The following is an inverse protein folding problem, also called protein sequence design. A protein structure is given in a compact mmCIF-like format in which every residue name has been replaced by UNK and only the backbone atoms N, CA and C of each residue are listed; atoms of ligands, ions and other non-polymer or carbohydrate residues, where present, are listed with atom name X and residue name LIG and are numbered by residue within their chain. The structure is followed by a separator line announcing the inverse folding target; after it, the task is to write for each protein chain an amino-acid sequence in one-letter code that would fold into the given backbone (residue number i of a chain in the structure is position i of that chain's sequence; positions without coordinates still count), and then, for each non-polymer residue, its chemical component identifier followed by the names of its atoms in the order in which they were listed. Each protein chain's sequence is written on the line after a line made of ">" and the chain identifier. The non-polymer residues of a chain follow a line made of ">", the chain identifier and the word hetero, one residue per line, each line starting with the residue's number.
data_IF_877456319511
#
_entry.id   IF_877456319511
#
_cell.length_a   1.000
_cell.length_b   1.000
_cell.length_c   1.000
_cell.angle_alpha   90.00
_cell.angle_beta   90.00
_cell.angle_gamma   90.00
#
_symmetry.space_group_name_H-M   'P 1'
#
loop_
_entity.id
_entity.type
_entity.pdbx_description
1 polymer ?
#
# COMPACT_ATOMS: atom_id res chain seq x y z
N UNK A 1 23.97 7.74 12.24
CA UNK A 1 23.93 6.63 12.03
C UNK A 1 22.82 6.44 11.56
N UNK A 2 21.72 6.26 10.36
CA UNK A 2 20.81 5.60 10.01
C UNK A 2 20.78 4.10 10.16
N UNK A 3 20.69 3.75 10.98
CA UNK A 3 20.66 2.28 11.06
C UNK A 3 19.15 1.84 9.80
N UNK A 4 19.23 1.08 8.85
CA UNK A 4 18.30 1.45 7.86
C UNK A 4 18.03 -0.52 7.77
N UNK A 5 17.76 -0.81 9.17
CA UNK A 5 17.24 -2.83 9.83
C UNK A 5 15.91 -2.62 10.04
N UNK A 6 15.23 -1.94 9.52
CA UNK A 6 13.49 -2.38 9.16
C UNK A 6 13.15 -2.63 8.09
N UNK A 7 12.51 -4.18 8.57
CA UNK A 7 11.65 -4.52 7.48
C UNK A 7 10.66 -3.60 7.08
N UNK A 8 10.70 -3.46 5.12
CA UNK A 8 9.52 -3.05 4.98
C UNK A 8 8.13 -3.89 4.78
N UNK A 9 7.53 -2.97 4.11
CA UNK A 9 5.78 -3.52 4.03
C UNK A 9 5.79 -5.02 2.92
N UNK A 10 6.87 -4.95 2.33
CA UNK A 10 7.32 -6.04 1.17
C UNK A 10 7.78 -7.26 1.78
N UNK A 11 8.76 -6.76 2.77
CA UNK A 11 9.24 -8.32 3.40
C UNK A 11 8.20 -8.33 4.62
N UNK A 12 7.39 -8.04 4.76
CA UNK A 12 6.16 -8.01 5.83
C UNK A 12 5.16 -8.85 5.60
N UNK A 13 4.90 -8.76 3.90
CA UNK A 13 4.30 -9.72 3.76
C UNK A 13 4.51 -11.25 3.27
N UNK A 14 3.94 -11.92 3.11
CA UNK A 14 4.25 -13.27 3.16
C UNK A 14 3.91 -13.89 1.33
N UNK A 15 5.12 -14.81 0.98
CA UNK A 15 5.29 -15.09 -0.26
C UNK A 15 3.83 -15.57 -1.07
N UNK A 16 3.14 -16.50 -0.08
CA UNK A 16 1.83 -16.83 -0.40
C UNK A 16 0.42 -16.29 -0.99
N UNK A 17 0.69 -14.84 -0.47
CA UNK A 17 0.08 -13.61 -0.69
C UNK A 17 0.61 -12.76 -1.87
N UNK A 18 1.69 -13.37 -2.41
CA UNK A 18 2.71 -12.62 -3.48
C UNK A 18 2.03 -12.68 -4.73
N UNK A 19 2.00 -11.87 -5.69
CA UNK A 19 2.07 -12.18 -7.49
C UNK A 19 3.00 -11.40 -7.67
N UNK A 20 3.49 -12.17 -8.75
CA UNK A 20 4.70 -11.93 -9.84
C UNK A 20 4.12 -11.27 -11.01
N UNK A 21 4.08 -9.93 -10.55
CA UNK A 21 3.88 -9.17 -12.07
C UNK A 21 4.74 -9.45 -13.61
N UNK A 22 5.76 -10.30 -13.08
CA UNK A 22 6.73 -10.57 -14.75
C UNK A 22 6.88 -9.62 -15.81
N UNK A 23 7.16 -8.43 -14.98
CA UNK A 23 7.96 -7.25 -15.77
C UNK A 23 7.05 -6.81 -16.58
N UNK A 24 5.67 -7.06 -16.29
CA UNK A 24 4.68 -6.43 -17.42
C UNK A 24 3.96 -5.43 -16.38
N UNK A 25 3.00 -4.17 -17.08
CA UNK A 25 2.19 -2.97 -16.93
C UNK A 25 0.82 -4.24 -16.07
N UNK A 26 0.65 -3.69 -14.63
CA UNK A 26 -0.35 -3.83 -13.92
C UNK A 26 -1.52 -4.17 -14.90
N UNK A 27 -2.42 -5.30 -14.68
CA UNK A 27 -3.76 -5.66 -15.07
C UNK A 27 -5.06 -6.22 -14.30
N UNK A 28 -5.99 -6.11 -14.76
CA UNK A 28 -6.68 -6.75 -13.31
C UNK A 28 -6.81 -8.06 -12.99
N UNK A 29 -6.47 -8.48 -13.91
CA UNK A 29 -6.43 -10.35 -13.91
C UNK A 29 -4.69 -10.56 -12.26
N UNK A 30 -4.55 -9.61 -12.71
CA UNK A 30 -3.47 -9.90 -11.09
C UNK A 30 -4.10 -9.80 -9.90
N UNK A 31 -4.85 -8.13 -10.09
CA UNK A 31 -5.78 -8.09 -8.87
C UNK A 31 -6.77 -8.55 -8.25
N UNK A 32 -7.34 -9.70 -9.07
CA UNK A 32 -8.04 -10.72 -9.19
C UNK A 32 -7.69 -11.65 -7.87
N UNK A 33 -6.37 -12.31 -9.00
CA UNK A 33 -5.68 -13.35 -8.29
C UNK A 33 -4.64 -13.28 -7.27
N UNK A 34 -4.47 -11.86 -6.95
CA UNK A 34 -3.76 -11.39 -5.69
C UNK A 34 -5.41 -11.30 -4.77
N UNK A 35 -6.28 -10.74 -4.97
CA UNK A 35 -7.70 -11.07 -4.34
C UNK A 35 -8.33 -11.95 -3.73
N UNK A 36 -8.10 -13.41 -4.53
CA UNK A 36 -8.43 -14.59 -3.95
C UNK A 36 -7.11 -15.24 -3.30
N UNK A 37 -6.03 -14.71 -3.70
CA UNK A 37 -4.98 -15.95 -2.88
C UNK A 37 -4.80 -15.05 -1.38
N UNK A 38 -5.59 -13.63 -1.29
CA UNK A 38 -5.44 -13.35 -0.06
C UNK A 38 -6.80 -13.62 0.80
N UNK A 39 -8.13 -14.23 -0.30
CA UNK A 39 -9.08 -14.38 0.64
C UNK A 39 -9.25 -15.63 1.06
N UNK A 40 -8.39 -16.77 0.42
CA UNK A 40 -8.41 -18.26 0.90
C UNK A 40 -7.62 -18.44 1.89
N UNK A 41 -6.90 -17.29 2.22
CA UNK A 41 -5.63 -17.19 3.46
C UNK A 41 -6.34 -16.88 4.42
N UNK A 42 -8.04 -16.44 4.08
CA UNK A 42 -8.66 -14.97 5.31
C UNK A 42 -8.41 -13.83 5.29
N UNK A 43 -7.69 -13.14 4.64
CA UNK A 43 -7.63 -12.05 4.59
C UNK A 43 -8.71 -11.24 3.79
N UNK A 44 -8.75 -9.77 4.60
CA UNK A 44 -9.87 -8.92 4.59
C UNK A 44 -9.73 -7.76 4.35
N UNK A 45 -8.57 -7.50 2.86
CA UNK A 45 -7.95 -6.11 2.20
C UNK A 45 -8.84 -5.31 1.95
N UNK A 46 -8.90 -4.11 2.49
CA UNK A 46 -9.54 -3.28 1.88
C UNK A 46 -8.70 -1.71 1.16
N UNK A 47 -7.62 -1.82 1.39
CA UNK A 47 -7.07 -0.31 0.53
C UNK A 47 -6.37 -1.17 -0.56
N UNK A 48 -6.00 -0.70 -2.08
CA UNK A 48 -5.38 -1.39 -2.91
C UNK A 48 -4.41 0.23 -3.52
N UNK A 49 -3.32 -0.06 -2.69
CA UNK A 49 -2.20 0.98 -2.98
C UNK A 49 -1.45 0.95 -4.13
N UNK A 50 -1.13 1.99 -4.95
CA UNK A 50 -0.64 1.74 -6.40
C UNK A 50 0.09 3.14 -6.25
N UNK A 51 1.34 2.71 -7.33
CA UNK A 51 1.79 4.06 -7.83
C UNK A 51 0.91 5.02 -8.87
N UNK A 52 1.28 6.53 -8.63
CA UNK A 52 0.14 7.27 -9.58
C UNK A 52 0.27 7.03 -11.18
N UNK A 53 1.54 6.41 -11.28
CA UNK A 53 1.54 6.02 -13.14
C UNK A 53 0.66 4.65 -13.28
N UNK A 54 0.22 4.32 -12.26
CA UNK A 54 -0.94 2.97 -12.35
C UNK A 54 -2.41 3.28 -12.66
N UNK A 55 -2.66 4.49 -11.82
CA UNK A 55 -3.90 5.10 -12.19
C UNK A 55 -4.61 5.04 -13.29
N UNK A 56 -3.58 5.78 -14.58
CA UNK A 56 -4.39 5.23 -15.58
C UNK A 56 -4.72 4.08 -16.05
N UNK A 57 -4.25 3.32 -15.83
CA UNK A 57 -4.35 1.76 -15.99
C UNK A 57 -5.50 1.19 -15.17
N UNK A 58 -5.58 1.33 -13.69
CA UNK A 58 -6.50 1.18 -13.20
C UNK A 58 -7.45 1.91 -13.20
N UNK A 59 -7.80 2.81 -13.96
CA UNK A 59 -9.06 3.68 -14.07
C UNK A 59 -9.83 2.63 -15.79
N UNK A 60 -8.77 2.26 -16.52
CA UNK A 60 -9.39 1.67 -17.79
C UNK A 60 -8.99 -0.10 -17.31
N UNK A 61 -9.48 -0.22 -16.25
CA UNK A 61 -9.92 -1.68 -15.63
C UNK A 61 -11.74 -1.59 -16.14
N UNK A 62 -11.69 -2.39 -17.00
CA UNK A 62 -13.31 -2.47 -17.26
C UNK A 62 -14.03 -3.88 -16.91
N UNK A 63 -13.42 -4.75 -15.65
CA UNK A 63 -14.19 -5.64 -15.41
C UNK A 63 -15.81 -5.72 -15.93
N UNK A 64 -16.49 -6.68 -16.21
CA UNK A 64 -17.68 -7.18 -17.01
C UNK A 64 -18.55 -6.63 -16.12
N UNK A 65 -18.65 -5.93 -15.26
CA UNK A 65 -19.72 -5.91 -14.21
C UNK A 65 -19.93 -4.36 -13.94
N UNK A 66 -20.46 -3.84 -15.12
CA UNK A 66 -21.55 -2.31 -14.72
C UNK A 66 -20.10 -1.15 -13.86
N UNK A 67 -19.72 -0.43 -14.84
CA UNK A 67 -19.51 0.74 -14.40
C UNK A 67 -21.12 1.54 -14.15
N UNK A 68 -21.56 1.49 -12.76
CA UNK A 68 -22.56 2.14 -12.01
C UNK A 68 -22.31 3.79 -12.89
N UNK A 69 -22.19 4.23 -13.96
CA UNK A 69 -22.08 5.68 -13.75
C UNK A 69 -23.52 5.98 -13.56
N UNK A 70 -23.80 6.21 -12.42
CA UNK A 70 -24.81 7.65 -12.26
C UNK A 70 -24.66 8.90 -12.70
N UNK A 71 -25.04 8.48 -13.95
CA UNK A 71 -25.89 9.82 -14.80
C UNK A 71 -26.38 10.53 -13.71
N UNK A 72 -26.70 11.40 -13.10
CA UNK A 72 -27.41 12.69 -12.76
C UNK A 72 -27.46 13.92 -13.55
N UNK A 73 -28.15 13.93 -14.37
CA UNK A 73 -28.65 14.51 -15.45
C UNK A 73 -28.25 16.11 -15.45
N UNK A 74 -27.90 16.80 -14.16
CA UNK A 74 -27.59 17.93 -14.07
C UNK A 74 -25.68 18.39 -14.03
N UNK A 75 -25.10 16.96 -14.13
CA UNK A 75 -23.75 17.45 -13.79
C UNK A 75 -22.77 17.03 -15.13
N UNK A 76 -22.85 17.71 -16.23
CA UNK A 76 -21.86 17.15 -17.64
C UNK A 76 -20.23 17.21 -17.03
N UNK A 77 -19.99 16.07 -15.96
CA UNK A 77 -18.58 16.10 -15.76
C UNK A 77 -18.09 14.47 -16.15
N UNK A 78 -16.97 14.49 -16.83
CA UNK A 78 -16.58 13.46 -17.05
C UNK A 78 -15.58 13.09 -16.11
N UNK A 79 -16.10 11.90 -15.00
CA UNK A 79 -14.98 11.44 -14.06
C UNK A 79 -14.75 10.22 -14.25
N UNK A 80 -13.43 10.15 -14.55
CA UNK A 80 -12.25 9.29 -14.87
C UNK A 80 -11.45 9.00 -13.59
N UNK A 81 -11.72 8.98 -12.35
CA UNK A 81 -11.67 8.94 -11.25
C UNK A 81 -12.01 7.58 -10.48
N UNK A 82 -11.29 5.84 -10.25
CA UNK A 82 -12.08 5.11 -9.55
C UNK A 82 -11.27 4.99 -8.08
N UNK A 83 -12.48 5.36 -7.38
CA UNK A 83 -12.05 5.48 -5.95
C UNK A 83 -12.04 4.20 -5.38
N UNK A 84 -12.88 3.28 -6.15
CA UNK A 84 -13.82 2.08 -5.14
C UNK A 84 -13.79 0.77 -6.55
N UNK A 85 -13.14 0.46 -6.09
CA UNK A 85 -13.02 -1.26 -6.85
C UNK A 85 -13.83 -2.07 -5.90
N UNK A 86 -14.60 -3.34 -7.00
CA UNK A 86 -15.80 -4.40 -6.10
C UNK A 86 -15.46 -5.13 -7.22
N UNK A 87 -14.88 -6.08 -6.06
CA UNK A 87 -14.12 -7.28 -6.69
C UNK A 87 -15.10 -8.51 -6.07
N UNK A 88 -15.52 -10.09 -6.58
CA UNK A 88 -15.66 -11.01 -6.29
C UNK A 88 -15.00 -11.50 -4.88
N UNK A 89 -13.92 -10.67 -4.18
CA UNK A 89 -13.58 -11.35 -3.18
C UNK A 89 -13.95 -10.21 -2.13
N UNK A 90 -13.88 -9.09 -2.08
CA UNK A 90 -14.39 -7.53 -1.58
C UNK A 90 -13.85 -6.76 -1.92
N UNK A 91 -14.40 -5.58 -1.11
CA UNK A 91 -14.56 -3.84 -2.03
C UNK A 91 -13.12 -3.30 -1.68
N UNK A 92 -12.16 -2.74 -2.38
CA UNK A 92 -10.92 -2.25 -2.57
C UNK A 92 -11.05 -0.04 -2.96
N UNK A 93 -10.44 0.21 -2.26
CA UNK A 93 -10.49 1.71 -1.97
C UNK A 93 -9.02 1.51 -2.84
N UNK A 94 -8.89 2.31 -3.84
CA UNK A 94 -8.07 2.35 -4.33
C UNK A 94 -7.22 3.80 -4.06
N UNK A 95 -5.96 3.74 -3.30
CA UNK A 95 -5.27 4.98 -2.89
C UNK A 95 -3.46 5.38 -3.64
N UNK A 96 -3.55 6.14 -4.06
CA UNK A 96 -2.61 6.83 -4.78
C UNK A 96 -1.04 7.35 -3.74
N UNK A 97 0.04 6.46 -3.77
CA UNK A 97 1.13 6.85 -3.27
C UNK A 97 2.17 7.05 -4.15
N UNK A 98 2.37 8.71 -3.87
CA UNK A 98 3.59 9.00 -4.85
C UNK A 98 4.74 8.64 -4.34
N UNK A 99 5.21 7.90 -3.16
CA UNK A 99 6.31 7.57 -2.64
C UNK A 99 6.51 5.52 -2.54
N UNK A 100 5.18 5.51 -3.45
CA UNK A 100 5.23 3.76 -3.68
C UNK A 100 6.43 3.50 -4.40
N UNK A 101 7.22 2.29 -4.11
CA UNK A 101 7.98 1.88 -5.00
C UNK A 101 7.65 1.37 -6.38
N UNK A 102 8.63 1.64 -7.46
CA UNK A 102 7.92 1.96 -8.99
C UNK A 102 7.20 0.16 -9.43
N UNK A 103 8.21 -0.84 -8.87
CA UNK A 103 7.63 -1.96 -9.30
C UNK A 103 6.64 -2.88 -8.27
N UNK A 104 6.39 -2.55 -7.42
CA UNK A 104 4.88 -2.98 -6.37
C UNK A 104 3.63 -2.13 -6.70
N UNK A 105 2.39 -2.97 -6.49
CA UNK A 105 1.52 -2.33 -5.76
C UNK A 105 1.02 -3.55 -4.85
N UNK A 106 0.38 -2.52 -3.84
CA UNK A 106 -0.34 -3.32 -2.44
C UNK A 106 -1.87 -3.72 -2.13
N UNK A 107 -2.10 -4.57 -1.96
CA UNK A 107 -3.41 -4.62 -1.35
C UNK A 107 -3.44 -5.09 0.34
N UNK A 108 -3.67 -4.14 0.88
CA UNK A 108 -3.39 -4.05 2.09
C UNK A 108 -4.77 -3.83 3.08
N UNK A 109 -4.69 -4.75 4.28
CA UNK A 109 -5.53 -4.43 5.67
C UNK A 109 -5.36 -3.93 6.65
N UNK A 110 -5.23 -2.28 6.59
CA UNK A 110 -5.20 -1.80 7.30
C UNK A 110 -5.23 -2.11 8.95
N UNK A 111 -6.27 -2.63 9.31
CA UNK A 111 -6.17 -2.76 10.65
C UNK A 111 -5.37 -3.95 11.37
N UNK A 112 -4.59 -4.50 10.59
CA UNK A 112 -3.49 -5.43 11.18
C UNK A 112 -1.90 -4.72 10.87
N UNK A 113 -2.01 -3.37 10.07
CA UNK A 113 -0.95 -2.72 10.44
C UNK A 113 -0.69 -1.55 11.52
N UNK A 114 0.87 -1.85 11.99
CA UNK A 114 0.75 -1.15 13.53
C UNK A 114 2.27 -0.30 13.39
N UNK A 115 2.35 0.59 14.25
CA UNK A 115 3.65 1.52 13.90
C UNK A 115 3.58 0.78 15.60
N UNK A 116 5.42 0.03 15.83
CA UNK A 116 6.14 -0.04 16.88
C UNK A 116 6.54 0.74 17.64
N UNK A 117 6.39 1.66 18.31
CA UNK A 117 7.38 2.40 18.92
C UNK A 117 8.12 1.69 20.36
N UNK A 118 9.41 1.60 20.08
CA UNK A 118 10.29 0.96 20.99
C UNK A 118 11.00 2.28 21.89
N UNK A 119 11.22 3.79 20.75
CA UNK A 119 11.66 4.70 21.56
C UNK A 119 11.18 5.92 21.31
N UNK A 120 10.03 6.96 21.77
CA UNK A 120 9.62 8.01 21.48
C UNK A 120 10.54 8.82 21.04
N UNK A 121 10.34 9.29 20.08
CA UNK A 121 11.28 11.11 19.96
C UNK A 121 11.23 11.38 21.20
N UNK A 122 12.83 12.00 21.33
CA UNK A 122 13.22 12.87 22.72
C UNK A 122 14.22 13.50 21.92
N UNK A 123 14.68 14.86 22.85
CA UNK A 123 15.45 15.29 22.71
C UNK A 123 16.48 15.45 24.10
N UNK A 124 17.74 15.31 23.42
CA UNK A 124 18.66 15.29 24.96
C UNK A 124 19.85 16.61 24.74
N UNK A 125 20.28 17.40 25.54
CA UNK A 125 21.08 18.45 25.57
C UNK A 125 22.29 17.26 25.71
N UNK A 126 23.41 17.99 24.32
CA UNK A 126 24.80 16.63 25.25
C UNK A 126 26.04 17.98 25.87
N UNK A 127 26.77 17.51 26.62
CA UNK A 127 27.41 18.30 27.46
C UNK A 127 28.79 19.15 26.25
N UNK A 128 28.70 20.38 26.63
CA UNK A 128 29.08 21.65 25.92
C UNK A 128 30.55 21.26 25.89
N UNK A 129 31.16 21.00 24.34
CA UNK A 129 32.47 21.13 23.83
C UNK A 129 33.30 22.50 23.38
N UNK A 130 32.58 23.74 24.22
CA UNK A 130 33.09 24.68 23.70
C UNK A 130 31.73 25.72 23.21
N UNK A 131 31.41 26.87 22.69
CA UNK A 131 30.80 27.72 22.56
C UNK A 131 29.55 27.43 22.19
N UNK A 132 29.46 26.01 21.71
CA UNK A 132 27.80 25.55 20.42
C UNK A 132 27.69 24.74 21.97
N UNK A 133 25.95 24.88 21.66
CA UNK A 133 24.88 23.78 21.92
C UNK A 133 25.33 22.81 21.10
N UNK A 134 24.90 21.34 21.66
CA UNK A 134 24.68 20.89 20.46
C UNK A 134 23.41 19.59 20.85
N UNK A 135 22.44 19.34 20.61
CA UNK A 135 21.25 18.45 20.94
C UNK A 135 21.50 17.31 20.11
N UNK A 136 20.79 16.04 20.73
CA UNK A 136 21.11 14.76 20.23
C UNK A 136 19.56 13.90 20.34
N UNK A 137 19.09 14.09 19.01
CA UNK A 137 17.40 13.55 18.36
C UNK A 137 17.57 12.02 18.00
N UNK A 138 16.90 11.60 19.22
CA UNK A 138 16.35 9.95 19.04
C UNK A 138 15.25 9.39 18.76
N UNK A 139 14.85 8.44 18.18
CA UNK A 139 13.49 8.08 17.80
C UNK A 139 13.58 6.53 17.44
N UNK A 140 12.96 5.92 17.89
CA UNK A 140 13.14 4.26 17.53
C UNK A 140 11.57 3.72 17.06
N UNK A 141 11.29 3.62 16.03
CA UNK A 141 9.64 2.97 15.78
C UNK A 141 10.50 1.69 14.24
N UNK A 142 9.47 0.80 14.42
CA UNK A 142 9.59 0.06 13.15
C UNK A 142 7.93 0.02 12.90
N UNK A 143 7.73 -0.64 11.75
CA UNK A 143 6.02 -1.47 11.09
C UNK A 143 5.83 -2.68 11.72
N UNK A 144 4.82 -2.89 11.90
CA UNK A 144 4.53 -4.38 12.35
C UNK A 144 3.16 -4.79 11.64
N UNK A 145 3.34 -5.81 11.05
CA UNK A 145 2.33 -6.49 10.65
C UNK A 145 1.92 -8.06 11.43
N UNK A 146 0.46 -7.60 11.99
CA UNK A 146 0.17 -8.85 12.82
C UNK A 146 -0.15 -10.20 11.95
N UNK A 147 -0.83 -10.13 10.62
CA UNK A 147 -0.91 -10.71 10.02
C UNK A 147 -0.33 -11.34 8.97
N UNK A 148 0.22 -12.16 8.62
CA UNK A 148 2.09 -11.86 6.91
C UNK A 148 0.95 -12.18 5.65
N UNK A 149 -0.31 -13.10 6.14
CA UNK A 149 -1.20 -13.55 5.08
C UNK A 149 -2.39 -12.57 5.03
N UNK A 150 -2.31 -11.81 5.83
CA UNK A 150 -3.63 -11.04 5.47
C UNK A 150 -3.67 -9.62 4.67
N UNK A 151 -2.35 -9.17 3.83
CA UNK A 151 -2.11 -8.23 3.26
C UNK A 151 -1.46 -9.19 1.98
N UNK A 152 -1.79 -8.83 0.79
CA UNK A 152 -0.98 -9.21 -0.59
C UNK A 152 -0.19 -7.80 -1.37
N UNK A 153 0.89 -8.30 -2.41
CA UNK A 153 1.73 -7.38 -2.84
C UNK A 153 1.85 -8.31 -4.02
N UNK A 154 1.54 -7.07 -5.67
CA UNK A 154 1.75 -7.18 -6.83
C UNK A 154 3.24 -6.90 -6.39
N UNK A 155 4.44 -7.66 -7.18
CA UNK A 155 5.57 -7.47 -7.76
C UNK A 155 6.00 -7.34 -9.05
N UNK A 156 7.71 -6.85 -9.51
CA UNK A 156 7.97 -7.18 -10.76
C UNK A 156 7.26 -6.51 -11.79
N UNK A 157 6.56 -5.25 -11.34
CA UNK A 157 5.80 -4.17 -11.87
C UNK A 157 6.61 -3.27 -13.34
N UNK A 158 6.22 -3.58 -14.26
CA UNK A 158 7.38 -2.07 -15.00
C UNK A 158 6.37 -0.77 -15.13
#
# INVERSE_FOLDING_TARGET
>A
MCIRDRASADQLIDSATTEAGGTAALTEAMLLSLGQKVFNEGGDPSVFMIKPADAQIVAGFTGASGRYRNFNDAQKTLTNVIDLYVSPYGEYKVVLNRHQMTDHAFLLDPSMWRAAVLRPFSRTLLAKTGDSEKHFCVGEYGLMHMNPKGSGMINALT
#
